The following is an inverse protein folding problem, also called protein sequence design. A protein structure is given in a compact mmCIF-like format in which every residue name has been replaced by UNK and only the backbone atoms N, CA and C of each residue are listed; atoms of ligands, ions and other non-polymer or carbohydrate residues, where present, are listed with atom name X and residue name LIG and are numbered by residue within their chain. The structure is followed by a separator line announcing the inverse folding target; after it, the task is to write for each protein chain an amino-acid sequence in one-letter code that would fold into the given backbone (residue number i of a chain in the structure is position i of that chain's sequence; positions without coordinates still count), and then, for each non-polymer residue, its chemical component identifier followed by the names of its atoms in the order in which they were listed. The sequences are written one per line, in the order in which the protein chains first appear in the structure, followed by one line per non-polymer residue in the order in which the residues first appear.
data_IF_776939119555
#
_entry.id   IF_776939119555
#
_cell.length_a   1.000
_cell.length_b   1.000
_cell.length_c   1.000
_cell.angle_alpha   90.00
_cell.angle_beta   90.00
_cell.angle_gamma   90.00
#
_symmetry.space_group_name_H-M   'P 1'
#
loop_
_entity.id
_entity.type
_entity.pdbx_description
1 polymer ?
#
# COMPACT_ATOMS: atom_id res chain seq x y z
N UNK A 1 -6.27 5.27 29.46
CA UNK A 1 -4.69 5.60 28.89
C UNK A 1 -4.24 4.26 28.35
N UNK A 2 -3.44 4.75 27.29
CA UNK A 2 -2.65 3.58 26.77
C UNK A 2 -1.52 2.93 27.41
N UNK A 3 -1.43 1.39 28.11
CA UNK A 3 -0.82 1.26 28.74
C UNK A 3 0.71 1.19 28.08
N UNK A 4 2.07 1.42 28.70
CA UNK A 4 3.40 1.51 28.34
C UNK A 4 3.52 -0.21 27.81
N UNK A 5 2.93 -1.39 27.96
CA UNK A 5 3.15 -2.29 27.12
C UNK A 5 2.41 -2.49 25.61
N UNK A 6 1.28 -1.69 25.89
CA UNK A 6 0.29 -1.48 24.33
C UNK A 6 0.94 -0.61 23.40
N UNK A 7 1.80 0.60 23.93
CA UNK A 7 2.56 1.41 22.76
C UNK A 7 3.80 0.35 22.75
N UNK A 8 4.64 -0.30 23.20
CA UNK A 8 5.74 -1.65 23.11
C UNK A 8 5.53 -2.37 21.69
N UNK A 9 4.03 -2.90 21.97
CA UNK A 9 3.40 -3.75 21.11
C UNK A 9 2.99 -3.16 19.78
N UNK A 10 2.35 -1.78 19.75
CA UNK A 10 2.22 -1.15 18.88
C UNK A 10 3.77 -0.91 17.77
N UNK A 11 4.46 -0.29 18.63
CA UNK A 11 5.70 0.05 17.88
C UNK A 11 6.48 -1.37 17.47
N UNK A 12 6.37 -2.08 18.06
CA UNK A 12 6.99 -3.71 17.40
C UNK A 12 6.34 -4.00 16.30
N UNK A 13 5.28 -3.87 16.34
CA UNK A 13 4.41 -4.22 15.27
C UNK A 13 4.39 -3.62 13.82
N UNK A 14 4.65 -2.05 14.11
CA UNK A 14 5.27 -1.19 12.81
C UNK A 14 6.45 -1.03 12.77
N UNK A 15 7.55 -1.13 13.30
CA UNK A 15 8.69 -1.68 12.94
C UNK A 15 8.81 -3.05 12.14
N UNK A 16 8.13 -4.13 12.87
CA UNK A 16 8.03 -5.64 11.82
C UNK A 16 7.52 -5.44 10.53
N UNK A 17 6.38 -3.89 10.99
CA UNK A 17 5.51 -4.26 9.39
C UNK A 17 6.32 -3.06 8.26
N UNK A 18 7.28 -2.67 8.59
CA UNK A 18 8.42 -1.57 7.76
C UNK A 18 9.50 -2.41 7.12
N UNK A 19 10.15 -3.42 8.26
CA UNK A 19 11.18 -4.10 7.77
C UNK A 19 10.74 -5.40 6.81
N UNK A 20 9.39 -5.87 6.38
CA UNK A 20 9.04 -6.69 5.44
C UNK A 20 9.18 -5.62 4.17
N UNK A 21 9.64 -6.00 3.15
CA UNK A 21 9.27 -5.20 1.89
C UNK A 21 8.19 -4.99 1.47
N UNK A 22 7.12 -4.14 1.35
CA UNK A 22 5.76 -4.86 0.34
C UNK A 22 6.02 -4.31 -0.95
N UNK A 23 4.76 -4.33 -1.76
CA UNK A 23 4.77 -3.76 -3.16
C UNK A 23 4.70 -2.19 -3.44
N UNK A 24 4.38 -1.75 -2.04
CA UNK A 24 4.65 -0.41 -2.13
C UNK A 24 6.14 0.09 -2.29
N UNK A 25 7.05 -0.57 -1.36
CA UNK A 25 8.55 -0.77 -1.81
C UNK A 25 9.24 -0.60 -2.81
N UNK A 26 8.57 -1.67 -3.35
CA UNK A 26 9.11 -2.75 -4.65
C UNK A 26 8.91 -1.97 -5.58
N UNK A 27 7.24 -1.24 -5.87
CA UNK A 27 6.96 -0.02 -6.64
C UNK A 27 7.34 0.84 -6.82
N UNK A 28 7.91 1.73 -5.68
CA UNK A 28 8.50 2.91 -5.62
C UNK A 28 10.46 3.21 -5.55
N UNK A 29 10.88 2.06 -5.49
CA UNK A 29 12.33 1.33 -5.72
C UNK A 29 12.18 1.37 -7.56
N UNK A 30 11.76 0.81 -8.00
CA UNK A 30 11.53 0.32 -9.23
C UNK A 30 11.38 1.53 -10.41
N UNK A 31 10.54 2.08 -9.94
CA UNK A 31 9.89 3.39 -10.47
C UNK A 31 11.07 4.65 -10.11
N UNK A 32 11.57 4.98 -8.92
CA UNK A 32 12.58 5.81 -8.59
C UNK A 32 13.76 5.51 -9.53
N UNK A 33 14.30 4.14 -9.43
CA UNK A 33 15.52 3.67 -10.60
C UNK A 33 15.88 4.38 -11.63
N UNK A 34 14.17 4.38 -12.71
CA UNK A 34 13.95 4.74 -13.88
C UNK A 34 13.88 6.75 -14.11
N UNK A 35 12.93 6.78 -13.07
CA UNK A 35 12.79 8.61 -12.93
C UNK A 35 12.46 8.97 -11.51
N UNK A 36 13.25 10.03 -11.14
CA UNK A 36 12.83 10.69 -9.79
C UNK A 36 11.56 10.91 -9.81
N UNK A 37 11.61 11.73 -10.69
CA UNK A 37 10.03 12.60 -10.79
C UNK A 37 8.97 11.43 -10.63
N UNK A 38 8.79 10.24 -10.95
CA UNK A 38 7.70 9.72 -11.31
C UNK A 38 8.06 8.57 -9.74
N UNK A 39 9.10 8.48 -9.23
CA UNK A 39 9.53 7.80 -8.13
C UNK A 39 8.44 8.75 -6.88
N UNK A 40 9.14 10.28 -6.96
CA UNK A 40 8.31 11.01 -6.03
C UNK A 40 6.66 10.82 -6.25
N UNK A 41 6.17 11.17 -7.23
CA UNK A 41 5.08 10.85 -7.87
C UNK A 41 4.31 9.50 -7.12
N UNK A 42 4.86 8.43 -7.39
CA UNK A 42 4.61 6.78 -6.57
C UNK A 42 4.51 7.16 -5.40
N UNK A 43 5.13 7.63 -4.70
CA UNK A 43 5.55 8.14 -3.19
C UNK A 43 4.27 8.86 -2.80
N UNK A 44 3.50 9.64 -3.19
CA UNK A 44 2.66 10.53 -2.67
C UNK A 44 1.68 10.21 -3.04
N UNK A 45 1.62 9.29 -4.14
CA UNK A 45 -0.15 8.44 -4.34
C UNK A 45 0.20 7.25 -3.16
N UNK A 46 1.00 6.77 -2.87
CA UNK A 46 0.89 5.52 -1.62
C UNK A 46 0.64 6.71 -0.37
N UNK A 47 1.42 7.60 -0.09
CA UNK A 47 1.19 8.13 1.08
C UNK A 47 -0.25 8.80 1.02
N UNK A 48 -0.94 9.24 0.41
CA UNK A 48 -2.65 9.60 -0.02
C UNK A 48 -3.26 8.36 0.50
N UNK A 49 -3.07 7.32 -0.25
CA UNK A 49 -3.64 6.00 0.09
C UNK A 49 -3.62 5.98 1.65
N UNK A 50 -2.57 5.84 2.57
CA UNK A 50 -2.32 5.87 3.99
C UNK A 50 -3.02 6.40 4.70
N UNK A 51 -2.71 7.79 4.44
CA UNK A 51 -3.65 9.06 4.78
C UNK A 51 -5.34 8.49 4.85
N UNK A 52 -5.83 8.10 3.43
CA UNK A 52 -7.22 7.61 3.28
C UNK A 52 -7.85 5.98 4.31
N UNK A 53 -6.49 5.80 4.49
CA UNK A 53 -7.12 4.03 5.45
C UNK A 53 -6.76 4.70 6.87
N UNK A 54 -5.90 6.11 7.23
CA UNK A 54 -5.78 6.37 8.43
C UNK A 54 -7.23 7.22 9.00
N UNK A 55 -8.01 8.00 7.77
CA UNK A 55 -8.96 8.77 8.01
C UNK A 55 -10.51 7.45 8.06
N UNK A 56 -10.07 6.94 6.98
CA UNK A 56 -11.25 5.89 7.28
C UNK A 56 -11.51 5.03 8.55
N UNK A 57 -10.28 4.94 9.85
CA UNK A 57 -9.79 4.62 10.80
C UNK A 57 -10.37 5.17 11.85
N UNK A 58 -9.66 6.34 11.77
CA UNK A 58 -10.33 7.41 12.80
C UNK A 58 -11.51 7.62 12.69
N UNK A 59 -12.45 8.13 11.84
CA UNK A 59 -13.55 8.70 11.32
C UNK A 59 -14.47 7.45 11.08
N UNK A 60 -14.69 5.90 11.38
CA UNK A 60 -15.75 4.98 11.30
C UNK A 60 -15.36 3.71 10.46
N UNK A 61 -14.28 3.23 10.69
CA UNK A 61 -14.17 1.75 10.18
C UNK A 61 -14.43 0.77 10.92
N UNK A 62 -14.68 1.20 12.32
CA UNK A 62 -14.99 0.49 12.89
C UNK A 62 -17.04 0.47 12.90
N UNK A 63 -17.63 1.80 12.96
CA UNK A 63 -18.74 1.90 12.95
C UNK A 63 -19.47 0.78 11.38
N UNK A 64 -18.73 1.04 10.33
CA UNK A 64 -18.76 0.57 8.92
C UNK A 64 -18.58 -1.45 8.75
N UNK A 65 -17.98 -1.77 9.56
CA UNK A 65 -17.06 -3.12 9.85
C UNK A 65 -18.60 -3.82 10.49
N UNK A 66 -18.95 -2.65 11.54
CA UNK A 66 -20.19 -3.28 12.25
C UNK A 66 -21.58 -3.26 11.55
N UNK A 67 -21.75 -2.18 10.43
CA UNK A 67 -22.82 -1.94 9.75
C UNK A 67 -22.43 -3.26 8.65
N UNK A 68 -21.67 -3.67 8.58
CA UNK A 68 -21.34 -4.23 6.84
C UNK A 68 -20.28 -4.97 6.88
N UNK A 69 -20.56 -6.69 7.59
CA UNK A 69 -19.37 -7.08 8.16
C UNK A 69 -18.61 -8.15 6.56
N UNK A 70 -19.27 -7.94 5.51
CA UNK A 70 -18.56 -8.29 4.43
C UNK A 70 -18.12 -7.59 3.76
N UNK A 71 -17.81 -6.17 4.43
CA UNK A 71 -17.31 -5.32 3.66
C UNK A 71 -15.54 -5.24 3.38
N UNK A 72 -15.52 -5.78 4.72
CA UNK A 72 -13.52 -5.80 4.25
C UNK A 72 -13.62 -7.13 2.98
N UNK A 73 -14.55 -8.17 3.39
CA UNK A 73 -13.99 -9.60 2.48
C UNK A 73 -14.51 -8.61 0.76
N UNK A 74 -15.01 -7.70 0.49
CA UNK A 74 -15.20 -7.28 -0.75
C UNK A 74 -13.75 -6.49 -1.09
N UNK A 75 -13.72 -5.79 -0.17
CA UNK A 75 -11.76 -4.65 -0.60
C UNK A 75 -11.45 -5.88 -0.56
N UNK A 76 -10.99 -6.58 -0.04
CA UNK A 76 -9.84 -7.62 -0.17
C UNK A 76 -9.82 -8.84 -1.19
N UNK A 77 -10.81 -8.70 -2.10
CA UNK A 77 -11.44 -9.72 -2.97
C UNK A 77 -10.95 -8.51 -3.92
N UNK A 78 -11.52 -7.02 -4.31
CA UNK A 78 -11.51 -6.35 -5.27
C UNK A 78 -9.59 -5.84 -5.49
N UNK A 79 -9.29 -5.53 -4.10
CA UNK A 79 -8.17 -5.18 -4.47
C UNK A 79 -7.01 -6.21 -4.23
N UNK A 80 -7.08 -8.07 -3.94
CA UNK A 80 -6.52 -8.77 -4.50
C UNK A 80 -6.42 -8.89 -5.95
N UNK A 81 -7.66 -8.77 -6.36
CA UNK A 81 -7.43 -8.66 -7.54
C UNK A 81 -6.94 -7.73 -8.73
N UNK A 82 -6.96 -6.49 -8.04
CA UNK A 82 -6.13 -5.46 -8.43
C UNK A 82 -4.47 -5.18 -8.23
N UNK A 83 -4.16 -6.14 -7.51
CA UNK A 83 -2.55 -6.41 -7.12
C UNK A 83 -2.13 -7.49 -8.14
N UNK A 84 -2.86 -8.41 -8.71
CA UNK A 84 -2.75 -9.82 -9.66
C UNK A 84 -2.35 -8.80 -11.22
N UNK A 85 -3.45 -7.74 -11.24
CA UNK A 85 -3.84 -7.45 -12.59
C UNK A 85 -2.52 -6.25 -12.53
N UNK A 86 -1.99 -5.80 -11.05
CA UNK A 86 -0.67 -5.08 -11.61
C UNK A 86 0.24 -5.82 -11.95
N UNK A 87 0.77 -6.89 -10.86
CA UNK A 87 1.56 -8.00 -11.12
C UNK A 87 2.01 -8.42 -12.19
N UNK A 88 1.02 -8.91 -12.77
CA UNK A 88 1.01 -9.02 -14.47
C UNK A 88 1.39 -8.17 -15.36
N UNK A 89 1.12 -7.01 -15.41
CA UNK A 89 1.44 -5.56 -16.07
C UNK A 89 3.01 -5.62 -15.62
N UNK A 90 3.38 -5.58 -14.59
CA UNK A 90 4.79 -5.70 -13.82
C UNK A 90 5.69 -6.76 -14.72
N UNK A 91 5.23 -7.88 -14.67
CA UNK A 91 6.07 -8.83 -15.53
C UNK A 91 6.23 -8.91 -16.62
N UNK A 92 4.91 -8.53 -17.42
CA UNK A 92 5.19 -8.49 -18.45
C UNK A 92 5.80 -7.38 -19.14
N UNK A 93 5.78 -6.08 -18.60
CA UNK A 93 6.98 -5.32 -18.60
C UNK A 93 8.23 -5.19 -18.40
N UNK A 94 8.59 -5.92 -17.57
CA UNK A 94 9.99 -6.83 -17.20
C UNK A 94 10.16 -7.96 -18.22
N UNK A 95 9.40 -8.77 -18.87
CA UNK A 95 9.92 -9.53 -19.85
C UNK A 95 9.99 -8.52 -21.12
N UNK A 96 9.25 -7.62 -21.44
CA UNK A 96 9.81 -6.87 -22.51
C UNK A 96 10.88 -6.25 -22.73
N UNK A 97 11.28 -5.56 -21.45
CA UNK A 97 12.38 -4.95 -21.03
C UNK A 97 14.07 -5.68 -21.30
N UNK A 98 13.47 -6.99 -21.09
CA UNK A 98 14.41 -8.13 -20.70
C UNK A 98 14.64 -8.35 -22.46
N UNK A 99 13.79 -8.17 -23.37
CA UNK A 99 13.69 -8.84 -24.76
C UNK A 99 14.50 -6.89 -25.79
N UNK A 100 14.16 -6.13 -25.32
CA UNK A 100 14.52 -4.69 -25.88
C UNK A 100 14.60 -3.69 -24.17
N UNK A 101 15.79 -3.94 -23.95
CA UNK A 101 16.26 -3.03 -22.94
C UNK A 101 16.03 -1.71 -23.27
N UNK A 102 15.33 -0.43 -22.29
CA UNK A 102 16.16 0.50 -23.12
C UNK A 102 17.30 1.17 -22.31
N UNK A 103 18.08 2.03 -24.06
CA UNK A 103 19.53 2.21 -24.11
C UNK A 103 19.58 3.46 -23.02
N UNK A 104 18.49 4.35 -22.96
CA UNK A 104 18.62 5.59 -22.52
C UNK A 104 17.49 5.95 -21.42
N UNK A 105 18.40 6.73 -20.15
CA UNK A 105 17.29 6.97 -19.13
C UNK A 105 16.00 7.91 -19.57
N UNK A 106 16.26 8.52 -21.15
CA UNK A 106 14.92 8.85 -21.61
C UNK A 106 14.12 7.97 -22.06
N UNK A 107 14.27 7.27 -22.83
CA UNK A 107 13.88 6.04 -22.77
C UNK A 107 13.22 5.36 -21.62
N UNK A 108 13.83 5.18 -21.13
CA UNK A 108 13.00 4.37 -19.51
C UNK A 108 12.36 4.99 -19.08
N UNK A 109 12.12 6.35 -18.96
CA UNK A 109 11.63 7.41 -18.55
C UNK A 109 10.11 7.10 -19.33
N UNK A 110 9.95 7.51 -20.35
CA UNK A 110 9.24 7.84 -20.98
C UNK A 110 7.87 6.34 -21.23
N UNK A 111 8.84 5.22 -20.92
CA UNK A 111 8.13 3.73 -20.93
C UNK A 111 7.27 3.87 -19.49
N UNK A 112 7.43 4.99 -18.65
CA UNK A 112 6.83 4.79 -17.20
C UNK A 112 5.26 5.52 -17.32
N UNK A 113 4.97 6.23 -18.55
CA UNK A 113 4.28 7.16 -18.83
C UNK A 113 4.23 8.28 -18.25
N UNK A 114 3.01 8.85 -17.64
CA UNK A 114 2.89 10.51 -17.42
C UNK A 114 2.87 10.28 -16.14
N UNK A 115 3.47 11.04 -15.23
CA UNK A 115 3.60 11.55 -13.65
C UNK A 115 2.45 11.01 -12.78
N UNK A 116 1.12 11.77 -13.63
CA UNK A 116 -0.22 11.29 -13.14
C UNK A 116 -0.64 9.62 -13.07
N UNK A 117 -0.15 8.97 -14.17
CA UNK A 117 -0.26 7.89 -13.87
C UNK A 117 0.61 6.96 -12.85
N UNK A 118 1.66 7.53 -12.70
CA UNK A 118 2.78 6.92 -11.65
C UNK A 118 1.96 7.07 -10.52
N UNK A 119 1.25 7.94 -9.98
CA UNK A 119 0.81 8.80 -8.81
C UNK A 119 -0.44 7.50 -8.55
N UNK A 120 -1.14 7.43 -9.77
CA UNK A 120 -2.31 6.60 -9.29
C UNK A 120 -2.24 5.10 -9.37
N UNK A 121 -0.93 4.78 -9.69
CA UNK A 121 -0.52 3.57 -9.60
C UNK A 121 -0.72 3.41 -8.20
N UNK A 122 0.41 4.44 -7.59
CA UNK A 122 1.23 4.26 -6.18
C UNK A 122 -0.36 4.18 -5.51
N UNK A 123 -1.13 5.01 -5.25
CA UNK A 123 -2.24 5.37 -4.67
C UNK A 123 -3.20 3.80 -4.91
N UNK A 124 -3.36 3.01 -6.09
CA UNK A 124 -3.99 2.31 -5.68
C UNK A 124 -3.34 0.52 -5.74
N UNK A 125 -2.11 0.87 -5.63
CA UNK A 125 -1.04 -0.13 -4.58
C UNK A 125 -1.38 -0.23 -3.31
N UNK A 126 -1.01 0.90 -2.92
CA UNK A 126 -1.68 0.92 -1.41
C UNK A 126 -3.19 0.78 -0.91
N UNK A 127 -3.96 1.11 -1.82
CA UNK A 127 -5.64 1.07 -1.72
C UNK A 127 -6.17 -0.63 -1.56
N UNK A 128 -5.43 -1.14 -2.52
CA UNK A 128 -5.46 -2.37 -2.78
C UNK A 128 -3.74 -3.57 -1.88
N UNK A 129 -3.09 -3.02 -1.08
CA UNK A 129 -2.20 -4.00 -0.05
C UNK A 129 -2.90 -4.32 1.16
N UNK A 130 -2.91 -5.40 1.01
CA UNK A 130 -3.73 -6.30 2.28
C UNK A 130 -3.05 -6.42 3.74
N UNK A 131 -1.82 -5.79 3.62
CA UNK A 131 -0.89 -5.71 4.61
C UNK A 131 -1.45 -4.57 5.30
N UNK A 132 -1.63 -3.77 4.76
CA UNK A 132 -1.96 -2.10 5.39
C UNK A 132 -3.33 -2.65 6.32
N UNK A 133 -4.52 -3.01 5.42
CA UNK A 133 -5.80 -4.03 5.99
C UNK A 133 -5.11 -5.05 7.17
N UNK A 134 -4.86 -5.96 7.29
CA UNK A 134 -4.50 -6.36 8.08
C UNK A 134 -3.68 -5.82 9.71
N UNK A 135 -2.33 -4.75 9.07
CA UNK A 135 -1.83 -3.68 10.32
C UNK A 135 -3.04 -3.09 10.87
N UNK A 136 -4.12 -2.59 10.28
CA UNK A 136 -4.93 -1.54 10.70
C UNK A 136 -6.27 -2.49 11.60
N UNK A 137 -6.37 -3.43 11.05
CA UNK A 137 -7.30 -4.17 11.65
C UNK A 137 -6.73 -4.89 13.06
N UNK A 138 -5.56 -5.23 12.76
CA UNK A 138 -4.59 -5.98 14.48
C UNK A 138 -4.27 -4.43 15.45
N UNK A 139 -4.24 -2.98 14.90
CA UNK A 139 -4.31 -1.89 15.38
C UNK A 139 -5.49 -1.77 16.38
N UNK A 140 -6.69 -1.49 15.38
CA UNK A 140 -8.06 -1.23 16.09
C UNK A 140 -8.20 -2.38 16.97
N UNK A 141 -8.68 -4.17 16.92
CA UNK A 141 -8.42 -5.11 17.56
C UNK A 141 -7.75 -5.06 19.45
N UNK A 142 -6.61 -3.99 19.02
CA UNK A 142 -5.18 -4.22 20.84
C UNK A 142 -5.88 -3.07 21.00
N UNK A 143 -6.46 -1.62 20.45
CA UNK A 143 -7.17 -0.24 20.89
C UNK A 143 -8.37 -0.83 21.41
N UNK A 144 -9.27 -1.33 21.36
CA UNK A 144 -10.48 -1.89 21.70
C UNK A 144 -10.77 -2.63 21.84
N UNK A 145 -9.79 -3.59 22.66
CA UNK A 145 -9.77 -4.53 23.92
C UNK A 145 -10.83 -4.07 25.12
N UNK A 146 -11.51 -4.24 25.33
CA UNK A 146 -12.01 -4.03 26.91
C UNK A 146 -11.33 -4.76 27.89
N UNK A 147 -11.14 -3.56 29.09
CA UNK A 147 -10.54 -3.57 29.80
C UNK A 147 -10.37 -5.11 30.75
N UNK A 148 -9.54 -5.79 31.05
CA UNK A 148 -9.43 -7.18 32.08
C UNK A 148 -10.31 -6.90 33.58
N UNK A 149 -11.56 -7.34 33.48
CA UNK A 149 -12.36 -7.34 34.73
C UNK A 149 -11.85 -7.86 35.77
#
# INVERSE_FOLDING_TARGET
MIAPGDLAVIIGLNVIGAAAPGPDVVLITRTATRSRRHGWATAIGIQTGVLMWCALTVFGAAALLNAFPDALTYVQLVGGAVLIAMGASNVRGGLADRHNPPMTLEEAEQRLGTVRSAYMRGLATNLANPKIVIALSAMIAHCCRPAPA
#
